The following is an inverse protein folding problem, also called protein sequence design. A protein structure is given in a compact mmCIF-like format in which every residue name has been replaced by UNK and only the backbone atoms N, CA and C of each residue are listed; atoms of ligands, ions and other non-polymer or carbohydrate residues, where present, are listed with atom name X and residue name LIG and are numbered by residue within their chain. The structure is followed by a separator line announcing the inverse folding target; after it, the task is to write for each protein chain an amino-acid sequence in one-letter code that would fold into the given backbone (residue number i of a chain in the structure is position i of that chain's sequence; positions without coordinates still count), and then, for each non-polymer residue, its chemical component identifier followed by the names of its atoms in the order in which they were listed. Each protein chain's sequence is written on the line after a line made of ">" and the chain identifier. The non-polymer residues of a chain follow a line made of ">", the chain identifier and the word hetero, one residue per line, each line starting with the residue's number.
data_IF_028755253829
#
_entry.id   IF_028755253829
#
_cell.length_a   1.000
_cell.length_b   1.000
_cell.length_c   1.000
_cell.angle_alpha   90.00
_cell.angle_beta   90.00
_cell.angle_gamma   90.00
#
_symmetry.space_group_name_H-M   'P 1'
#
loop_
_entity.id
_entity.type
_entity.pdbx_description
1 polymer ?
#
# COMPACT_ATOMS: atom_id res chain seq x y z
N UNK A 1 22.39 -7.46 21.83
CA UNK A 1 21.00 -7.89 21.12
C UNK A 1 20.17 -7.17 21.29
N UNK A 2 20.23 -5.56 20.26
CA UNK A 2 19.36 -5.62 20.75
C UNK A 2 17.34 -5.69 20.87
N UNK A 3 16.86 -5.36 21.56
CA UNK A 3 15.65 -6.61 22.27
C UNK A 3 14.52 -5.51 20.81
N UNK A 4 14.00 -6.14 19.78
CA UNK A 4 12.86 -5.36 18.85
C UNK A 4 11.90 -4.67 20.37
N UNK A 5 11.31 -3.61 20.15
CA UNK A 5 10.54 -3.15 21.32
C UNK A 5 8.76 -3.44 20.55
N UNK A 6 8.63 -3.14 19.70
CA UNK A 6 7.25 -3.82 19.33
C UNK A 6 7.09 -5.32 19.12
N UNK A 7 5.56 -5.78 19.41
CA UNK A 7 5.50 -7.08 19.82
C UNK A 7 5.11 -7.35 18.43
N UNK A 8 6.14 -8.40 18.07
CA UNK A 8 5.83 -8.87 16.49
C UNK A 8 4.73 -9.96 16.83
N UNK A 9 4.09 -9.99 15.86
CA UNK A 9 2.42 -10.89 14.94
C UNK A 9 2.66 -11.96 13.57
N UNK A 10 2.09 -12.35 13.67
CA UNK A 10 2.29 -13.07 12.36
C UNK A 10 2.18 -12.25 10.62
N UNK A 11 1.56 -11.30 10.84
CA UNK A 11 1.07 -10.17 10.14
C UNK A 11 2.22 -9.35 9.25
N UNK A 12 3.23 -9.58 10.41
CA UNK A 12 4.85 -9.18 10.37
C UNK A 12 5.74 -9.31 9.44
N UNK A 13 5.25 -10.61 8.93
CA UNK A 13 6.61 -11.85 8.43
C UNK A 13 6.59 -11.42 7.20
N UNK A 14 8.06 -11.18 6.54
CA UNK A 14 7.98 -11.27 5.11
C UNK A 14 7.30 -9.70 4.46
N UNK A 15 7.30 -8.93 4.90
CA UNK A 15 6.56 -7.48 4.78
C UNK A 15 7.75 -7.08 3.69
N UNK A 16 9.24 -7.21 3.98
CA UNK A 16 10.35 -6.26 3.01
C UNK A 16 10.70 -7.34 2.04
N UNK A 17 10.36 -8.17 1.56
CA UNK A 17 10.13 -9.30 0.79
C UNK A 17 9.20 -9.20 -0.55
N UNK A 18 9.28 -8.39 -1.73
CA UNK A 18 8.06 -8.32 -2.85
C UNK A 18 7.58 -9.88 -3.09
N UNK A 19 6.45 -9.69 -3.93
CA UNK A 19 5.74 -10.71 -4.41
C UNK A 19 6.06 -11.06 -5.03
N UNK A 20 7.09 -10.78 -6.77
CA UNK A 20 8.15 -11.32 -7.34
C UNK A 20 9.11 -10.10 -7.32
N UNK A 21 10.42 -10.32 -7.73
CA UNK A 21 11.82 -9.89 -7.69
C UNK A 21 11.42 -9.31 -8.84
N UNK A 22 12.07 -7.65 -9.18
CA UNK A 22 11.48 -6.93 -9.97
C UNK A 22 12.03 -7.00 -11.41
N UNK A 23 13.16 -8.38 -11.59
CA UNK A 23 13.43 -8.61 -12.76
C UNK A 23 12.76 -10.32 -13.23
N UNK A 24 11.71 -10.46 -12.54
CA UNK A 24 10.87 -11.67 -12.82
C UNK A 24 10.47 -11.44 -14.24
N UNK A 25 10.49 -12.85 -14.71
CA UNK A 25 9.76 -12.55 -16.18
C UNK A 25 8.20 -12.43 -16.07
N UNK A 26 7.79 -11.48 -17.12
CA UNK A 26 6.68 -11.00 -17.28
C UNK A 26 5.37 -12.35 -17.30
N UNK A 27 4.84 -12.21 -16.10
CA UNK A 27 3.35 -12.78 -16.28
C UNK A 27 1.97 -12.30 -16.49
N UNK A 28 1.63 -12.26 -17.73
CA UNK A 28 0.27 -11.53 -17.66
C UNK A 28 -0.98 -12.53 -17.84
N UNK A 29 -0.66 -13.89 -17.41
CA UNK A 29 -2.07 -14.52 -17.91
C UNK A 29 -2.82 -14.83 -16.32
N UNK A 30 -2.01 -13.92 -15.36
CA UNK A 30 -2.65 -13.95 -13.88
C UNK A 30 -4.21 -13.60 -14.35
N UNK A 31 -5.29 -14.15 -13.33
CA UNK A 31 -6.41 -13.63 -13.19
C UNK A 31 -6.68 -12.76 -11.86
N UNK A 32 -6.15 -13.47 -10.78
CA UNK A 32 -6.30 -13.00 -9.14
C UNK A 32 -4.69 -12.66 -9.02
N UNK A 33 -4.20 -11.52 -8.29
CA UNK A 33 -2.93 -11.30 -7.78
C UNK A 33 -2.79 -11.01 -6.11
N UNK A 34 -2.28 -10.97 -5.77
CA UNK A 34 -1.54 -10.82 -4.30
C UNK A 34 -1.28 -8.71 -4.40
N UNK A 35 -2.66 -8.68 -4.30
CA UNK A 35 -2.26 -6.70 -3.96
C UNK A 35 -2.04 -6.26 -2.58
N UNK A 36 -2.00 -7.34 -1.45
CA UNK A 36 -1.79 -7.16 -0.36
C UNK A 36 -0.71 -7.63 0.72
N UNK A 37 -0.09 -7.66 1.67
CA UNK A 37 0.51 -8.85 3.00
C UNK A 37 -0.85 -10.03 2.65
N UNK A 38 -1.70 -10.21 2.76
CA UNK A 38 -2.89 -11.08 3.01
C UNK A 38 -3.18 -11.86 1.73
N UNK A 39 -3.06 -12.96 2.01
CA UNK A 39 -3.18 -14.23 1.08
C UNK A 39 -4.77 -14.78 0.54
N UNK A 40 -5.44 -14.29 1.93
CA UNK A 40 -7.23 -14.92 1.53
C UNK A 40 -7.57 -14.39 0.19
N UNK A 41 -8.83 -15.24 -0.19
CA UNK A 41 -9.31 -14.82 -1.49
C UNK A 41 -9.81 -13.46 -1.57
N UNK A 42 -10.53 -13.44 -0.68
CA UNK A 42 -10.94 -11.82 -0.25
C UNK A 42 -10.39 -10.72 -0.67
N UNK A 43 -9.22 -11.18 -0.53
CA UNK A 43 -7.98 -10.21 -0.37
C UNK A 43 -7.40 -10.17 -1.58
N UNK A 44 -7.46 -10.67 -2.46
CA UNK A 44 -6.75 -10.81 -4.10
C UNK A 44 -7.35 -9.69 -4.90
N UNK A 45 -6.52 -9.48 -5.42
CA UNK A 45 -7.64 -7.98 -6.44
C UNK A 45 -7.31 -8.43 -7.87
N UNK A 46 -8.51 -8.74 -8.30
CA UNK A 46 -9.71 -9.19 -9.61
C UNK A 46 -8.49 -8.48 -11.17
N UNK A 47 -8.08 -8.93 -12.34
CA UNK A 47 -7.09 -8.17 -12.76
C UNK A 47 -8.19 -8.13 -14.12
N UNK A 48 -9.63 -8.46 -14.12
CA UNK A 48 -10.33 -8.72 -15.15
C UNK A 48 -11.08 -7.52 -15.35
N UNK A 49 -11.54 -7.13 -14.21
CA UNK A 49 -11.83 -5.45 -13.75
C UNK A 49 -11.23 -4.18 -13.81
N UNK A 50 -9.79 -4.17 -14.63
CA UNK A 50 -8.99 -3.62 -14.67
C UNK A 50 -8.80 -3.22 -16.26
N UNK A 51 -8.78 -1.85 -16.53
CA UNK A 51 -8.47 -1.11 -17.88
C UNK A 51 -6.95 -1.49 -18.16
N UNK A 52 -6.46 -1.94 -19.80
CA UNK A 52 -4.98 -2.18 -19.48
C UNK A 52 -3.84 -1.86 -18.73
N UNK A 53 -3.92 -0.04 -18.26
CA UNK A 53 -3.10 0.91 -18.05
C UNK A 53 -2.90 0.21 -16.79
N UNK A 54 -4.43 0.34 -15.75
CA UNK A 54 -4.22 -0.06 -14.58
C UNK A 54 -4.01 -1.86 -13.94
N UNK A 55 -4.42 -2.55 -14.85
CA UNK A 55 -3.77 -3.86 -15.04
C UNK A 55 -2.17 -4.10 -15.12
N UNK A 56 -1.50 -3.64 -16.43
CA UNK A 56 -0.16 -3.31 -16.03
C UNK A 56 0.28 -2.77 -14.73
N UNK A 57 -0.12 -1.44 -14.25
CA UNK A 57 0.20 -1.36 -13.10
C UNK A 57 -0.21 -1.99 -11.61
N UNK A 58 -0.96 -3.17 -12.04
CA UNK A 58 -1.19 -3.47 -10.68
C UNK A 58 -0.09 -5.27 -10.41
N UNK A 59 -0.12 -5.26 -11.74
CA UNK A 59 1.47 -6.52 -12.29
C UNK A 59 2.63 -5.97 -11.83
N UNK A 60 2.86 -5.08 -12.21
CA UNK A 60 4.09 -3.97 -11.72
C UNK A 60 4.18 -3.88 -10.00
N UNK A 61 3.40 -3.78 -9.71
CA UNK A 61 3.34 -3.33 -8.01
C UNK A 61 3.59 -4.77 -7.56
N UNK A 62 3.49 -5.62 -8.02
CA UNK A 62 4.19 -7.35 -7.41
C UNK A 62 5.13 -7.00 -7.01
N UNK A 63 6.18 -6.18 -7.56
CA UNK A 63 7.70 -6.39 -7.06
C UNK A 63 7.66 -4.84 -6.53
N UNK A 64 6.58 -4.25 -5.75
CA UNK A 64 6.81 -3.08 -5.00
C UNK A 64 7.72 -3.53 -3.81
N UNK A 65 8.44 -2.41 -3.37
CA UNK A 65 9.47 -2.24 -2.16
C UNK A 65 9.54 -1.71 -1.22
N UNK A 66 9.72 -1.41 0.03
CA UNK A 66 10.54 -0.42 0.23
C UNK A 66 12.19 -0.11 0.10
N UNK A 67 12.80 0.65 -0.21
CA UNK A 67 14.22 0.93 -0.65
C UNK A 67 15.18 0.56 0.61
N UNK A 68 14.69 0.79 1.99
CA UNK A 68 14.97 0.62 2.74
C UNK A 68 14.30 0.45 4.25
N UNK A 69 14.31 -0.73 4.99
CA UNK A 69 13.64 -0.91 6.04
C UNK A 69 13.45 -0.56 6.91
N UNK A 70 14.27 0.62 7.36
CA UNK A 70 14.95 1.31 8.14
C UNK A 70 14.57 2.69 8.41
N UNK A 71 14.03 3.19 7.10
CA UNK A 71 13.98 4.51 6.36
C UNK A 71 12.66 4.66 6.36
N UNK A 72 11.92 3.93 5.11
CA UNK A 72 10.75 4.40 4.36
C UNK A 72 9.64 4.98 5.05
N UNK A 73 9.39 5.05 6.69
CA UNK A 73 8.57 5.57 7.30
C UNK A 73 9.08 7.15 7.88
N UNK A 74 10.45 7.37 7.02
CA UNK A 74 10.90 9.06 7.48
C UNK A 74 11.01 9.51 6.43
N UNK A 75 11.48 9.08 4.68
CA UNK A 75 11.89 9.24 3.96
C UNK A 75 10.39 9.70 3.04
N UNK A 76 10.49 11.00 2.22
CA UNK A 76 9.78 11.40 1.49
C UNK A 76 9.03 10.26 0.46
N UNK A 77 7.68 10.04 0.26
CA UNK A 77 7.02 9.25 0.17
C UNK A 77 7.80 8.42 -1.61
N UNK A 78 7.77 9.37 -2.20
CA UNK A 78 8.56 9.24 -3.68
C UNK A 78 10.10 8.47 -3.61
N UNK A 79 10.73 8.62 -2.18
CA UNK A 79 12.20 8.11 -2.18
C UNK A 79 12.14 6.84 -1.09
N UNK A 80 10.86 6.58 -0.28
CA UNK A 80 10.57 5.48 0.35
C UNK A 80 10.72 3.79 -0.42
N UNK A 81 10.21 4.38 -1.77
CA UNK A 81 9.88 3.22 -2.57
C UNK A 81 10.29 2.96 -3.75
N UNK A 82 10.41 1.95 -4.63
CA UNK A 82 10.90 1.85 -5.53
C UNK A 82 9.70 2.33 -6.84
N UNK A 83 9.84 3.10 -6.70
CA UNK A 83 8.30 3.99 -7.97
C UNK A 83 8.68 4.23 -9.03
N UNK A 84 9.84 4.89 -9.36
CA UNK A 84 10.58 4.77 -10.54
C UNK A 84 10.50 3.36 -11.26
N UNK A 85 11.32 2.08 -10.60
CA UNK A 85 11.33 0.83 -11.27
C UNK A 85 9.98 0.73 -11.32
N UNK A 86 9.32 0.41 -10.95
CA UNK A 86 7.66 0.25 -10.91
C UNK A 86 7.22 0.76 -12.00
N UNK A 87 7.06 2.18 -12.58
CA UNK A 87 6.73 2.82 -13.45
C UNK A 87 7.16 2.10 -14.90
N UNK A 88 8.47 1.67 -14.88
CA UNK A 88 8.84 1.13 -15.91
C UNK A 88 8.74 -0.24 -16.36
N UNK A 89 8.58 -0.93 -15.07
CA UNK A 89 8.01 -1.99 -15.76
C UNK A 89 6.41 -2.69 -15.89
N UNK A 90 5.70 -1.21 -15.20
CA UNK A 90 4.18 -1.07 -15.97
C UNK A 90 4.02 -0.92 -17.28
N UNK A 91 5.18 -0.02 -18.20
CA UNK A 91 5.37 -0.05 -19.51
C UNK A 91 5.80 -1.58 -20.22
N UNK A 92 6.11 -1.94 -19.52
CA UNK A 92 6.64 -2.75 -20.04
C UNK A 92 5.38 -4.28 -19.98
N UNK A 93 4.91 -4.18 -19.15
CA UNK A 93 3.61 -4.92 -18.75
C UNK A 93 2.39 -5.01 -19.60
N UNK A 94 2.42 -3.52 -19.76
CA UNK A 94 1.56 -2.88 -20.86
C UNK A 94 1.50 -3.78 -22.46
N UNK A 95 2.79 -2.93 -22.62
CA UNK A 95 3.27 -3.82 -24.15
C UNK A 95 3.21 -5.52 -24.26
N UNK A 96 3.36 -6.40 -22.82
CA UNK A 96 3.24 -7.76 -22.97
C UNK A 96 1.48 -8.07 -23.07
N UNK A 97 0.70 -7.26 -22.45
CA UNK A 97 -1.00 -6.78 -23.01
C UNK A 97 -1.02 -6.70 -23.78
N UNK A 98 0.08 -6.02 -25.21
CA UNK A 98 -0.80 -6.13 -26.37
C UNK A 98 -1.35 -4.63 -26.80
N UNK A 99 -0.93 -3.97 -25.65
CA UNK A 99 -0.77 -2.57 -25.83
C UNK A 99 -0.07 -1.56 -26.59
N UNK A 100 -0.05 -0.85 -28.35
CA UNK A 100 0.76 -0.43 -28.92
C UNK A 100 1.75 0.66 -28.31
N UNK A 101 0.88 1.27 -27.30
CA UNK A 101 1.22 2.26 -26.53
C UNK A 101 1.06 2.15 -25.10
N UNK A 102 1.55 2.79 -23.84
CA UNK A 102 1.16 2.72 -22.62
C UNK A 102 -0.47 3.58 -22.33
N UNK A 103 -1.27 3.34 -21.78
CA UNK A 103 -2.48 3.72 -21.43
C UNK A 103 -2.21 5.43 -20.69
N UNK A 104 -2.15 6.31 -21.12
CA UNK A 104 -2.50 7.41 -19.77
C UNK A 104 -3.40 6.86 -18.93
N UNK A 105 -2.57 7.08 -17.75
CA UNK A 105 -3.70 6.70 -16.64
C UNK A 105 -3.11 7.72 -15.50
N UNK A 106 -4.51 7.71 -14.52
CA UNK A 106 -3.84 8.73 -13.24
C UNK A 106 -3.75 7.95 -11.89
N UNK A 107 -3.34 8.02 -11.01
CA UNK A 107 -3.27 7.03 -9.27
C UNK A 107 -3.29 8.22 -8.71
N UNK A 108 -4.06 7.88 -7.75
CA UNK A 108 -4.56 8.27 -6.42
C UNK A 108 -3.89 7.69 -5.42
N UNK A 109 -2.91 8.24 -4.16
CA UNK A 109 -1.86 7.46 -3.44
C UNK A 109 -2.21 7.82 -1.93
N UNK A 110 -2.61 6.86 -1.22
CA UNK A 110 -2.68 7.85 0.29
C UNK A 110 -1.36 7.11 1.40
N UNK A 111 -0.62 7.68 1.78
CA UNK A 111 0.60 7.15 2.76
C UNK A 111 0.00 7.65 4.02
N UNK A 112 0.01 6.97 5.17
CA UNK A 112 -0.63 7.25 6.43
C UNK A 112 0.78 6.50 7.35
N UNK A 113 1.35 7.49 7.76
CA UNK A 113 1.93 7.61 8.67
C UNK A 113 1.83 7.90 10.43
N UNK A 114 2.61 6.82 10.80
CA UNK A 114 1.47 6.58 12.64
C UNK A 114 2.90 5.80 13.42
N UNK A 115 2.81 6.68 14.56
CA UNK A 115 3.57 6.31 15.90
C UNK A 115 2.03 5.32 16.84
N UNK A 116 2.48 4.12 17.30
CA UNK A 116 1.36 4.24 18.00
C UNK A 116 1.76 4.13 19.82
N UNK A 117 1.52 4.24 20.60
CA UNK A 117 0.98 4.61 21.92
C UNK A 117 2.14 3.12 22.29
N UNK A 118 2.72 3.55 23.43
CA UNK A 118 3.91 2.62 23.89
C UNK A 118 3.04 0.89 24.43
N UNK A 119 2.23 1.43 25.32
CA UNK A 119 1.12 0.47 25.58
C UNK A 119 0.57 -0.40 24.55
N UNK A 120 0.43 0.06 23.50
CA UNK A 120 0.04 -1.14 22.37
C UNK A 120 1.03 -1.43 21.57
N UNK A 121 2.24 -1.11 21.56
CA UNK A 121 3.46 -1.40 21.09
C UNK A 121 3.80 -2.74 21.35
N UNK A 122 3.69 -2.78 23.06
CA UNK A 122 4.52 -3.44 23.51
C UNK A 122 3.16 -4.86 23.87
N UNK A 123 2.12 -4.43 23.36
CA UNK A 123 1.01 -5.69 23.74
C UNK A 123 0.52 -6.44 22.52
N UNK A 124 1.03 -7.62 22.51
CA UNK A 124 0.57 -8.53 21.52
C UNK A 124 -0.76 -8.61 21.09
N UNK A 125 -1.54 -8.44 22.30
CA UNK A 125 -3.24 -9.05 22.36
C UNK A 125 -3.97 -7.59 21.00
N UNK A 126 -3.23 -6.48 21.21
CA UNK A 126 -3.42 -4.76 20.82
C UNK A 126 -3.10 -5.09 19.55
N UNK A 127 -1.61 -5.51 19.12
CA UNK A 127 -1.01 -5.90 17.97
C UNK A 127 -2.03 -6.44 17.23
N UNK A 128 -2.23 -7.64 17.71
CA UNK A 128 -2.79 -8.44 16.98
C UNK A 128 -4.21 -7.92 16.35
N UNK A 129 -5.16 -7.26 17.39
CA UNK A 129 -6.54 -6.73 17.10
C UNK A 129 -6.12 -5.43 16.21
N UNK A 130 -5.31 -4.31 16.07
CA UNK A 130 -5.42 -3.73 15.12
C UNK A 130 -5.08 -4.14 13.60
N UNK A 131 -3.84 -5.55 13.71
CA UNK A 131 -3.85 -6.34 12.64
C UNK A 131 -5.07 -6.85 12.09
N UNK A 132 -6.26 -7.65 12.56
CA UNK A 132 -7.38 -7.88 12.29
C UNK A 132 -8.19 -6.81 12.30
N UNK A 133 -8.26 -5.45 12.44
CA UNK A 133 -9.10 -4.81 11.95
C UNK A 133 -8.61 -3.80 10.66
N UNK A 134 -7.29 -3.88 10.15
CA UNK A 134 -6.69 -3.35 9.18
C UNK A 134 -7.23 -4.43 8.08
N UNK A 135 -6.78 -5.85 8.46
CA UNK A 135 -7.27 -7.10 7.46
C UNK A 135 -8.81 -6.96 7.28
N UNK A 136 -9.66 -6.75 8.08
CA UNK A 136 -10.91 -6.29 7.38
C UNK A 136 -11.42 -5.23 6.97
N UNK A 137 -10.71 -4.22 7.44
CA UNK A 137 -10.58 -2.64 6.51
C UNK A 137 -10.16 -3.35 5.03
N UNK A 138 -9.20 -3.92 5.09
CA UNK A 138 -8.55 -3.85 3.65
C UNK A 138 -9.42 -5.14 2.68
N UNK A 139 -10.27 -6.11 3.43
CA UNK A 139 -11.13 -7.37 2.42
C UNK A 139 -12.21 -6.09 2.04
N UNK A 140 -12.75 -5.34 2.80
CA UNK A 140 -13.72 -3.82 2.14
C UNK A 140 -13.63 -3.22 1.10
N UNK A 141 -12.11 -2.93 1.23
CA UNK A 141 -11.81 -1.85 0.40
C UNK A 141 -11.72 -2.24 -1.04
N UNK A 142 -11.36 -3.97 -0.87
CA UNK A 142 -10.92 -4.70 -2.17
C UNK A 142 -12.32 -5.25 -2.98
N UNK A 143 -13.41 -5.16 -2.40
CA UNK A 143 -14.43 -5.49 -2.47
C UNK A 143 -15.67 -3.91 -3.11
N UNK A 144 -15.18 -2.72 -2.50
CA UNK A 144 -15.67 -1.49 -2.67
C UNK A 144 -15.01 -1.52 -4.51
N UNK A 145 -13.90 -2.00 -4.51
CA UNK A 145 -13.19 -1.71 -5.78
C UNK A 145 -12.02 -0.56 -6.17
N UNK A 146 -11.02 -0.82 -7.07
CA UNK A 146 -10.13 0.41 -7.24
C UNK A 146 -9.02 0.15 -7.00
N UNK A 147 -8.97 0.13 -5.50
CA UNK A 147 -7.68 -0.34 -5.04
C UNK A 147 -6.66 -1.55 -5.49
N UNK A 148 -5.45 -0.64 -6.29
CA UNK A 148 -4.18 -1.26 -6.82
C UNK A 148 -3.23 -2.25 -6.31
N UNK A 149 -2.64 -1.69 -4.99
CA UNK A 149 -1.61 -1.80 -3.89
C UNK A 149 -2.05 -1.69 -2.81
N UNK A 150 -2.20 -2.10 -1.59
CA UNK A 150 -1.59 -2.09 -0.02
C UNK A 150 -0.89 -2.66 0.49
N UNK A 151 0.02 -1.71 1.19
CA UNK A 151 1.54 -2.26 1.94
C UNK A 151 1.46 -2.04 3.06
N UNK A 152 2.20 -2.16 4.42
CA UNK A 152 2.28 -1.82 5.51
C UNK A 152 3.70 -2.31 5.82
N UNK A 153 4.51 -1.77 6.58
CA UNK A 153 5.82 -1.77 7.44
C UNK A 153 5.32 -2.43 8.56
N UNK A 154 6.47 -2.38 9.37
CA UNK A 154 6.44 -2.52 10.82
C UNK A 154 6.85 -1.61 11.74
N UNK A 155 6.85 -0.93 12.73
CA UNK A 155 7.19 -0.06 13.57
C UNK A 155 8.76 0.06 13.99
N UNK A 156 10.13 1.10 12.99
CA UNK A 156 10.80 1.25 13.56
C UNK A 156 11.36 0.89 15.31
N UNK A 157 12.49 0.02 16.11
CA UNK A 157 12.92 0.01 17.27
C UNK A 157 13.20 1.57 17.30
N UNK A 158 13.73 2.61 17.12
CA UNK A 158 14.34 3.78 17.59
C UNK A 158 13.12 5.35 17.98
N UNK A 159 12.36 4.90 16.85
CA UNK A 159 11.42 6.42 16.76
C UNK A 159 9.89 5.75 16.59
N UNK A 160 9.68 4.46 16.59
CA UNK A 160 8.36 3.21 16.18
C UNK A 160 7.29 4.03 15.14
N UNK A 161 8.13 4.80 14.17
CA UNK A 161 7.20 5.08 13.07
C UNK A 161 6.95 4.17 12.39
N UNK A 162 5.42 3.77 11.49
CA UNK A 162 5.14 3.27 10.66
C UNK A 162 4.61 3.99 9.28
N UNK A 163 4.32 3.23 8.04
CA UNK A 163 3.76 3.93 7.33
C UNK A 163 3.41 2.57 6.52
N UNK A 164 1.60 2.74 6.44
CA UNK A 164 0.61 2.10 5.49
C UNK A 164 0.66 2.60 3.96
N UNK A 165 0.40 2.17 3.08
CA UNK A 165 0.25 2.86 1.71
C UNK A 165 -0.86 2.32 1.10
N UNK A 166 -2.01 2.91 0.11
CA UNK A 166 -2.51 2.80 -0.74
C UNK A 166 -2.79 3.37 -1.76
N UNK A 167 -2.96 2.65 -3.09
CA UNK A 167 -2.59 2.66 -4.34
C UNK A 167 -4.03 2.56 -4.85
N UNK A 168 -4.93 3.90 -5.41
CA UNK A 168 -5.99 3.41 -5.97
C UNK A 168 -6.31 4.18 -7.16
N UNK A 169 -6.78 4.11 -8.26
CA UNK A 169 -7.32 4.23 -9.57
C UNK A 169 -7.70 5.55 -9.48
N UNK A 170 -8.26 6.80 -8.28
CA UNK A 170 -8.62 7.39 -8.75
C UNK A 170 -9.31 8.05 -6.88
N UNK A 171 -9.23 8.82 -6.45
CA UNK A 171 -9.66 9.76 -5.27
C UNK A 171 -11.31 8.99 -4.88
N UNK A 172 -12.17 9.10 -5.53
CA UNK A 172 -13.37 8.68 -5.39
C UNK A 172 -13.53 7.07 -5.06
N UNK A 173 -12.68 6.23 -5.71
CA UNK A 173 -12.50 5.04 -5.26
C UNK A 173 -11.94 4.74 -3.65
N UNK A 174 -10.75 5.61 -3.60
CA UNK A 174 -10.35 5.60 -2.41
C UNK A 174 -11.17 5.78 -1.13
N UNK A 175 -12.04 6.63 -1.56
CA UNK A 175 -13.17 7.39 -0.40
C UNK A 175 -14.34 6.13 -0.21
N UNK A 176 -14.09 5.35 -1.80
CA UNK A 176 -15.04 4.28 -1.42
C UNK A 176 -14.59 3.53 -0.27
N UNK A 177 -13.03 2.82 -0.41
CA UNK A 177 -12.99 1.61 0.47
C UNK A 177 -12.57 2.18 1.74
N UNK A 178 -12.19 3.26 1.58
CA UNK A 178 -11.57 3.60 3.29
C UNK A 178 -13.00 4.64 4.06
N UNK A 179 -14.34 4.52 3.50
CA UNK A 179 -15.19 4.86 3.63
C UNK A 179 -16.47 3.69 4.13
N UNK A 180 -16.04 2.36 4.69
CA UNK A 180 -17.01 1.34 4.88
C UNK A 180 -17.33 1.07 6.11
N UNK A 181 -18.40 0.70 6.03
CA UNK A 181 -18.46 0.06 8.26
C UNK A 181 -17.17 -0.36 8.98
N UNK A 182 -16.70 -1.80 8.36
CA UNK A 182 -15.31 -1.90 8.64
C UNK A 182 -14.36 -0.83 9.19
N UNK A 183 -13.87 0.00 7.82
CA UNK A 183 -12.98 0.82 8.49
C UNK A 183 -13.55 2.08 8.98
N UNK A 184 -14.33 2.41 9.40
CA UNK A 184 -15.04 3.46 10.10
C UNK A 184 -15.00 2.72 11.85
N UNK A 185 -15.84 1.81 11.42
CA UNK A 185 -15.99 1.20 13.28
C UNK A 185 -14.20 0.30 13.77
N UNK A 186 -13.44 0.23 12.64
CA UNK A 186 -12.57 0.10 13.09
C UNK A 186 -11.47 1.28 13.35
N UNK A 187 -12.00 2.64 13.11
CA UNK A 187 -10.90 3.48 13.22
C UNK A 187 -11.44 4.46 14.65
N UNK A 188 -12.77 3.97 14.60
CA UNK A 188 -13.49 4.38 16.23
C UNK A 188 -12.65 3.66 17.11
N UNK A 189 -12.39 2.68 16.75
CA UNK A 189 -11.99 1.73 18.05
C UNK A 189 -10.63 2.01 18.09
N UNK A 190 -9.84 2.53 17.32
CA UNK A 190 -8.15 2.33 17.35
C UNK A 190 -8.09 3.89 17.16
N UNK A 191 -8.03 4.91 16.25
CA UNK A 191 -7.46 6.09 17.23
C UNK A 191 -6.96 6.79 17.71
N UNK A 192 -7.88 6.04 19.08
CA UNK A 192 -6.75 6.47 20.65
C UNK A 192 -5.30 5.73 20.92
N UNK A 193 -5.23 4.91 19.73
CA UNK A 193 -3.75 3.83 19.96
C UNK A 193 -2.71 4.95 19.65
N UNK A 194 -3.07 5.70 18.41
CA UNK A 194 -1.85 6.82 17.67
C UNK A 194 -1.37 7.59 18.52
N UNK A 195 -0.41 7.51 18.78
CA UNK A 195 0.35 8.81 19.68
C UNK A 195 0.60 9.81 18.66
N UNK A 196 1.13 9.34 17.34
CA UNK A 196 1.10 9.97 16.35
C UNK A 196 0.27 9.70 14.92
N UNK A 197 -0.62 10.34 14.20
CA UNK A 197 -0.91 9.56 12.61
C UNK A 197 -0.71 11.20 11.63
N UNK A 198 -0.27 10.93 10.66
CA UNK A 198 -0.38 11.72 9.39
C UNK A 198 -0.71 10.98 8.31
N UNK A 199 -2.01 11.89 7.30
CA UNK A 199 -1.93 11.49 6.13
C UNK A 199 -1.44 12.01 4.82
N UNK A 200 -1.00 11.46 4.36
CA UNK A 200 -0.73 12.35 2.66
C UNK A 200 -1.33 11.62 1.44
N UNK A 201 -1.88 12.57 0.88
CA UNK A 201 -2.34 12.40 -0.67
C UNK A 201 -1.43 12.56 -1.66
N UNK A 202 -1.14 12.01 -2.71
CA UNK A 202 -0.62 11.99 -4.10
C UNK A 202 -1.70 11.70 -5.26
N UNK A 203 -1.05 12.58 -5.94
CA UNK A 203 -0.94 11.84 -7.60
C UNK A 203 -0.04 10.89 -8.85
N UNK A 204 -0.24 10.41 -9.15
CA UNK A 204 0.70 10.13 -10.16
C UNK A 204 -0.07 10.04 -11.45
N UNK A 205 0.72 10.73 -12.59
CA UNK A 205 0.32 10.84 -13.73
C UNK A 205 1.41 9.34 -14.40
N UNK A 206 0.89 8.58 -15.68
CA UNK A 206 1.16 8.14 -16.13
C UNK A 206 1.28 8.11 -17.53
N UNK A 207 2.52 8.19 -18.47
CA UNK A 207 1.58 8.20 -20.04
C UNK A 207 3.05 7.28 -20.76
N UNK A 208 3.38 7.48 -21.95
CA UNK A 208 3.92 6.33 -22.75
C UNK A 208 5.30 6.24 -22.14
N UNK A 209 5.73 7.86 -22.63
CA UNK A 209 6.70 8.70 -22.50
C UNK A 209 7.52 9.53 -20.87
N UNK A 210 6.20 9.95 -19.96
CA UNK A 210 6.48 10.61 -19.12
C UNK A 210 5.54 10.00 -17.70
N UNK A 211 5.55 10.59 -17.05
CA UNK A 211 5.20 10.45 -15.53
C UNK A 211 5.49 11.84 -14.67
N UNK A 212 4.34 12.44 -13.78
CA UNK A 212 4.58 13.19 -13.06
C UNK A 212 3.90 12.73 -11.65
N UNK A 213 4.75 12.86 -10.19
CA UNK A 213 4.02 12.40 -9.26
C UNK A 213 4.16 13.46 -8.25
N UNK A 214 3.39 13.91 -7.41
CA UNK A 214 2.85 15.00 -6.78
C UNK A 214 1.94 15.38 -5.56
N UNK A 215 2.59 16.11 -4.29
CA UNK A 215 1.19 15.59 -3.48
C UNK A 215 -0.37 16.39 -3.80
N UNK A 216 -0.97 15.90 -3.53
CA UNK A 216 -2.41 16.60 -3.92
C UNK A 216 -3.14 17.79 -3.16
N UNK A 217 -3.17 18.07 -1.85
CA UNK A 217 -2.94 18.77 -0.95
C UNK A 217 -1.98 18.94 0.00
N UNK A 218 -1.79 20.20 0.88
CA UNK A 218 -1.13 20.69 2.44
C UNK A 218 -1.18 19.36 3.11
N UNK A 219 -0.03 18.72 3.57
CA UNK A 219 -0.36 17.46 4.26
C UNK A 219 -1.28 17.91 5.91
N UNK A 220 -2.23 16.59 6.01
CA UNK A 220 -2.79 17.10 7.07
C UNK A 220 -2.02 16.35 8.33
N UNK A 221 -1.70 17.26 9.32
CA UNK A 221 -1.07 16.70 10.23
C UNK A 221 -2.40 16.86 11.52
N UNK A 222 -2.24 16.05 12.23
CA UNK A 222 -3.12 15.95 13.64
C UNK A 222 -2.48 15.73 14.91
N UNK A 223 -2.12 16.48 15.38
CA UNK A 223 -0.93 16.28 16.77
C UNK A 223 -1.50 15.43 17.64
#
# INVERSE_FOLDING_TARGET
>A
MSEHHTAKISDDLGLFIPVKPIDAPLDVNEKFIRSSPYYEQDHLLDLDKLEVGYKALALALQSFEARSEKDYAFAAYKEAFNIESIILRAREYAAALGAEEFPEIKVYIIAFRSILHLEVQESAEKRKKLAEIDKDSHAEANLSGGLLKYWFGTPDDVHAKNLATCWWRNGKDAKAGGGGPAHRQGMRLVKGWFKHWQVEEYELLITKDEHNFGPLKKILEKK
#
